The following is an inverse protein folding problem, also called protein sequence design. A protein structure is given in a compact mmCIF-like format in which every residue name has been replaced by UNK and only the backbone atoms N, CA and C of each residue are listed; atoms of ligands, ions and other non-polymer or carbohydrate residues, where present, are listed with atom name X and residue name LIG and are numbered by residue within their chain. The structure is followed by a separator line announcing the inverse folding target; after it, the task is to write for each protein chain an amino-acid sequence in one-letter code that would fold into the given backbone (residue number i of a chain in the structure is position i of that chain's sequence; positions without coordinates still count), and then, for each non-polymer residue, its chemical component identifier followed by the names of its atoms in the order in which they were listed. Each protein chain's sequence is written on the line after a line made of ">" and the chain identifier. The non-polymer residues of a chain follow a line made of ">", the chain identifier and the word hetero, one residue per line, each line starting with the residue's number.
data_IF_964530837331
#
_entry.id   IF_964530837331
#
_cell.length_a   1.000
_cell.length_b   1.000
_cell.length_c   1.000
_cell.angle_alpha   90.00
_cell.angle_beta   90.00
_cell.angle_gamma   90.00
#
_symmetry.space_group_name_H-M   'P 1'
#
loop_
_entity.id
_entity.type
_entity.pdbx_description
1 polymer ?
#
# COMPACT_ATOMS: atom_id res chain seq x y z
N UNK A 1 7.96 3.27 12.12
CA UNK A 1 6.73 3.43 11.39
C UNK A 1 5.62 4.31 11.56
N UNK A 2 5.28 3.64 12.99
CA UNK A 2 3.74 4.42 13.57
C UNK A 2 4.39 6.19 13.83
N UNK A 3 5.65 6.70 13.91
CA UNK A 3 6.30 7.66 14.50
C UNK A 3 6.29 8.49 12.63
N UNK A 4 6.73 7.85 11.66
CA UNK A 4 7.01 8.47 10.21
C UNK A 4 5.40 8.60 9.58
N UNK A 5 4.32 7.78 10.15
CA UNK A 5 3.12 8.13 10.01
C UNK A 5 2.18 9.00 10.52
N UNK A 6 2.62 9.03 11.66
CA UNK A 6 1.93 10.38 12.76
C UNK A 6 2.54 11.92 12.20
N UNK A 7 3.71 11.69 11.44
CA UNK A 7 4.11 12.93 10.60
C UNK A 7 3.53 13.26 9.58
N UNK A 8 3.02 11.93 8.52
CA UNK A 8 2.51 12.09 7.54
C UNK A 8 0.82 12.79 7.42
N UNK A 9 0.19 12.76 8.69
CA UNK A 9 -1.05 13.15 9.35
C UNK A 9 -2.26 12.62 7.91
N UNK A 10 -2.13 11.48 8.34
CA UNK A 10 -3.14 10.76 7.52
C UNK A 10 -4.54 9.99 8.25
N UNK A 11 -5.17 9.30 7.60
CA UNK A 11 -6.85 9.14 8.46
C UNK A 11 -6.59 7.84 8.65
N UNK A 12 -6.29 6.80 7.33
CA UNK A 12 -6.31 5.49 7.35
C UNK A 12 -5.22 4.77 6.94
N UNK A 13 -4.77 3.97 7.41
CA UNK A 13 -3.65 2.80 6.95
C UNK A 13 -4.61 1.73 5.99
N UNK A 14 -3.91 1.90 5.03
CA UNK A 14 -4.55 0.74 3.59
C UNK A 14 -2.89 -0.64 3.90
N UNK A 15 -3.43 -1.35 3.80
CA UNK A 15 -2.49 -2.72 3.84
C UNK A 15 -2.49 -3.59 2.50
N UNK A 16 -1.28 -3.94 2.00
CA UNK A 16 -1.76 -4.95 0.55
C UNK A 16 -1.36 -6.32 1.13
N UNK A 17 -2.08 -7.13 0.97
CA UNK A 17 -2.43 -8.41 0.97
C UNK A 17 -1.51 -9.61 0.89
N UNK A 18 -0.90 -10.21 1.79
CA UNK A 18 -1.36 -10.89 2.68
C UNK A 18 0.01 -10.08 4.06
N UNK A 19 1.10 -10.08 3.56
CA UNK A 19 2.08 -10.11 4.93
C UNK A 19 1.85 -8.20 5.14
N UNK A 20 1.82 -7.71 4.42
CA UNK A 20 1.38 -6.16 4.79
C UNK A 20 0.01 -5.73 6.29
N UNK A 21 -0.64 -6.87 6.54
CA UNK A 21 -1.42 -7.12 7.73
C UNK A 21 -0.56 -6.98 8.71
N UNK A 22 0.22 -8.07 8.83
CA UNK A 22 0.79 -8.07 9.98
C UNK A 22 1.67 -6.83 10.67
N UNK A 23 1.46 -5.90 9.38
CA UNK A 23 2.22 -4.78 10.33
C UNK A 23 1.76 -3.11 10.54
N UNK A 24 0.64 -3.10 9.27
CA UNK A 24 -0.43 -2.49 8.99
C UNK A 24 -1.83 -2.60 10.14
N UNK A 25 -1.96 -3.76 10.41
CA UNK A 25 -3.15 -3.94 11.61
C UNK A 25 -2.53 -3.82 13.34
N UNK A 26 -1.22 -3.62 13.90
CA UNK A 26 -1.05 -3.07 15.12
C UNK A 26 -1.05 -1.57 14.80
N UNK A 27 -0.31 -1.03 13.91
CA UNK A 27 0.08 0.12 13.61
C UNK A 27 -1.47 1.16 13.43
N UNK A 28 -2.29 0.32 13.13
CA UNK A 28 -3.95 1.07 12.80
C UNK A 28 -4.77 1.25 13.88
N UNK A 29 -3.97 0.03 15.13
CA UNK A 29 -4.55 0.04 16.30
C UNK A 29 -3.80 0.77 17.46
N UNK A 30 -2.83 1.00 17.13
CA UNK A 30 -1.56 1.72 18.10
C UNK A 30 -2.14 3.60 17.63
N UNK A 31 -2.07 3.71 16.26
CA UNK A 31 -2.68 5.39 15.98
C UNK A 31 -4.17 5.64 16.21
N UNK A 32 -4.87 4.65 16.39
CA UNK A 32 -6.24 4.90 16.33
C UNK A 32 -6.96 4.96 15.10
N UNK A 33 -6.08 4.62 14.10
CA UNK A 33 -6.78 4.81 12.65
C UNK A 33 -7.45 3.93 12.02
N UNK A 34 -8.45 3.96 10.87
CA UNK A 34 -9.11 2.50 10.13
C UNK A 34 -7.83 1.91 9.38
N UNK A 35 -8.04 0.27 9.26
CA UNK A 35 -7.49 0.03 8.18
C UNK A 35 -8.26 -0.59 7.17
N UNK A 36 -7.46 0.32 5.92
CA UNK A 36 -7.91 -0.50 4.56
C UNK A 36 -7.46 -1.27 4.49
N UNK A 37 -8.11 -2.54 3.80
CA UNK A 37 -7.50 -4.09 3.33
C UNK A 37 -7.90 -3.58 1.17
N UNK A 38 -6.33 -3.77 0.96
CA UNK A 38 -6.14 -4.22 -0.87
C UNK A 38 -5.80 -5.69 -0.87
N UNK A 39 -6.66 -6.31 -1.37
CA UNK A 39 -6.66 -7.82 -1.71
C UNK A 39 -6.58 -7.91 -3.16
N UNK A 40 -6.07 -9.35 -2.95
CA UNK A 40 -6.42 -10.14 -4.58
C UNK A 40 -7.53 -9.97 -4.77
N UNK A 41 -8.31 -10.28 -6.30
CA UNK A 41 -9.15 -10.32 -6.52
C UNK A 41 -10.02 -11.31 -5.84
N UNK A 42 -11.74 -11.15 -5.35
CA UNK A 42 -12.35 -13.02 -4.99
C UNK A 42 -12.17 -12.71 -3.67
N UNK A 43 -11.07 -11.92 -2.69
CA UNK A 43 -11.05 -11.94 -1.52
C UNK A 43 -11.99 -11.32 -0.61
N UNK A 44 -12.16 -10.32 -1.33
CA UNK A 44 -13.22 -9.51 -0.52
C UNK A 44 -14.63 -10.02 -0.57
N UNK A 45 -15.45 -10.10 0.21
CA UNK A 45 -16.97 -10.15 0.38
C UNK A 45 -17.81 -9.31 -0.27
N UNK A 46 -18.95 -9.44 -0.87
CA UNK A 46 -19.37 -8.14 -1.43
C UNK A 46 -19.07 -7.13 -2.30
N UNK A 47 -19.67 -5.89 -2.82
CA UNK A 47 -18.90 -5.07 -3.64
C UNK A 47 -17.98 -4.38 -3.46
N UNK A 48 -17.00 -4.28 -4.64
CA UNK A 48 -15.52 -3.97 -4.58
C UNK A 48 -15.38 -3.14 -6.49
N UNK A 49 -14.48 -2.36 -5.74
CA UNK A 49 -13.27 -1.37 -6.46
C UNK A 49 -12.53 -2.33 -7.07
N UNK A 50 -12.05 -2.90 -8.16
CA UNK A 50 -10.85 -3.36 -8.60
C UNK A 50 -10.00 -2.50 -9.45
N UNK A 51 -8.15 -3.07 -9.29
CA UNK A 51 -7.50 -2.28 -10.40
C UNK A 51 -6.44 -3.08 -10.85
N UNK A 52 -6.27 -3.72 -12.24
CA UNK A 52 -5.60 -4.63 -12.57
C UNK A 52 -4.62 -4.29 -13.13
N UNK A 53 -3.59 -5.01 -13.19
CA UNK A 53 -1.67 -4.61 -13.34
C UNK A 53 -1.33 -5.52 -13.78
N UNK A 54 -0.35 -5.24 -14.88
CA UNK A 54 0.63 -6.18 -15.35
C UNK A 54 1.69 -6.90 -14.36
N UNK A 55 2.07 -8.08 -14.49
CA UNK A 55 3.29 -8.99 -13.91
C UNK A 55 4.23 -8.99 -15.04
N UNK A 56 5.34 -9.81 -14.78
CA UNK A 56 6.23 -10.26 -15.80
C UNK A 56 5.66 -11.28 -16.40
N UNK A 57 4.75 -12.30 -15.64
CA UNK A 57 3.85 -13.24 -16.48
C UNK A 57 2.66 -13.19 -16.01
N UNK A 58 1.76 -12.27 -16.96
CA UNK A 58 0.41 -12.45 -16.51
C UNK A 58 -0.09 -11.18 -15.97
N UNK A 59 -1.44 -11.50 -15.65
CA UNK A 59 -2.19 -10.49 -14.89
C UNK A 59 -2.37 -10.54 -13.50
N UNK A 60 -2.87 -9.52 -12.54
CA UNK A 60 -3.08 -9.33 -11.43
C UNK A 60 -4.79 -8.49 -10.92
N UNK A 61 -5.02 -8.44 -10.12
CA UNK A 61 -5.99 -7.67 -9.90
C UNK A 61 -5.99 -7.25 -8.06
N UNK A 62 -6.06 -5.90 -7.43
CA UNK A 62 -6.57 -5.72 -6.45
C UNK A 62 -7.60 -5.07 -6.23
N UNK A 63 -8.18 -4.91 -5.26
CA UNK A 63 -9.90 -4.94 -4.81
C UNK A 63 -9.74 -4.45 -3.47
N UNK A 64 -10.75 -3.40 -3.40
CA UNK A 64 -10.98 -2.35 -1.80
C UNK A 64 -12.39 -2.43 -1.90
N UNK A 65 -12.63 -2.21 -1.10
CA UNK A 65 -14.47 -2.00 -0.21
C UNK A 65 -14.17 -0.19 -0.71
N UNK A 66 -15.14 -0.08 -1.40
CA UNK A 66 -15.20 1.79 -1.80
C UNK A 66 -15.31 2.52 -0.80
N UNK A 67 -16.46 1.87 0.06
CA UNK A 67 -16.73 2.44 1.35
C UNK A 67 -15.70 2.78 2.83
N UNK A 68 -14.29 1.76 2.43
CA UNK A 68 -13.52 2.15 3.44
C UNK A 68 -12.47 3.32 2.91
N UNK A 69 -12.92 3.70 1.41
CA UNK A 69 -11.95 5.08 0.88
C UNK A 69 -12.63 5.99 0.69
N UNK A 70 -13.22 6.92 2.26
CA UNK A 70 -14.13 8.37 1.52
C UNK A 70 -13.29 8.98 0.74
N UNK A 71 -14.23 10.11 -0.28
CA UNK A 71 -13.07 10.74 -0.89
C UNK A 71 -12.36 11.89 -0.18
N UNK A 72 -11.27 12.04 -0.67
CA UNK A 72 -10.31 12.92 0.04
C UNK A 72 -9.93 12.48 1.16
N UNK A 73 -9.78 11.29 1.33
CA UNK A 73 -9.52 10.52 2.41
C UNK A 73 -7.76 10.35 2.63
N UNK A 74 -6.81 10.90 3.41
CA UNK A 74 -5.35 10.66 3.49
C UNK A 74 -4.84 9.28 3.95
N UNK A 75 -4.19 8.88 3.10
CA UNK A 75 -4.08 7.22 3.13
C UNK A 75 -2.58 6.68 3.02
N UNK A 76 -1.85 6.07 3.93
CA UNK A 76 -0.62 5.33 4.02
C UNK A 76 -0.91 4.20 3.84
N UNK A 77 -0.18 4.11 3.03
CA UNK A 77 -0.20 2.25 1.87
C UNK A 77 1.14 1.77 3.00
N UNK A 78 0.52 0.51 3.44
CA UNK A 78 1.36 -0.12 4.17
C UNK A 78 1.78 -1.93 3.34
N UNK A 79 2.95 -2.11 3.42
CA UNK A 79 3.54 -3.32 2.84
C UNK A 79 4.31 -3.93 3.89
N UNK A 80 4.89 -5.54 3.67
CA UNK A 80 6.27 -5.77 4.18
C UNK A 80 7.55 -5.57 3.73
N UNK A 81 7.42 -5.30 2.81
CA UNK A 81 8.94 -5.18 1.47
C UNK A 81 8.36 -5.01 0.32
N UNK A 82 9.31 -3.83 -0.36
CA UNK A 82 9.55 -3.55 -2.10
C UNK A 82 10.40 -3.52 -2.73
N UNK A 83 10.04 -4.01 -3.73
CA UNK A 83 11.15 -4.80 -4.60
C UNK A 83 11.00 -4.14 -5.68
N UNK A 84 9.92 -3.98 -7.27
CA UNK A 84 9.91 -3.42 -8.35
C UNK A 84 9.13 -2.52 -7.95
N UNK A 85 7.96 -2.34 -7.13
CA UNK A 85 7.25 -1.56 -6.90
C UNK A 85 6.09 -1.76 -7.70
N UNK A 86 5.70 -2.84 -8.11
CA UNK A 86 4.45 -2.86 -9.06
C UNK A 86 3.26 -3.01 -8.05
N UNK A 87 2.84 -3.74 -7.28
CA UNK A 87 1.86 -4.30 -6.39
C UNK A 87 1.85 -2.71 -5.81
N UNK A 88 2.87 -1.75 -5.15
CA UNK A 88 2.10 -0.89 -4.28
C UNK A 88 2.06 0.36 -5.64
N UNK A 89 2.45 0.46 -6.08
CA UNK A 89 1.62 1.52 -7.62
C UNK A 89 0.24 1.40 -7.58
N UNK A 90 0.43 -0.57 -7.82
CA UNK A 90 -1.08 -0.51 -8.14
C UNK A 90 -1.94 -0.16 -7.36
N UNK A 91 -1.92 -0.63 -5.55
CA UNK A 91 -2.26 -0.12 -4.42
C UNK A 91 -2.78 1.19 -4.27
N UNK A 92 -1.87 2.08 -5.10
CA UNK A 92 -2.20 3.75 -4.85
C UNK A 92 -2.96 3.98 -5.59
N UNK A 93 -2.88 4.01 -6.94
CA UNK A 93 -3.57 3.51 -8.09
C UNK A 93 -5.46 3.32 -7.69
N UNK A 94 -5.20 2.36 -6.96
CA UNK A 94 -6.80 1.66 -6.50
C UNK A 94 -7.20 2.49 -5.73
N UNK A 95 -6.06 3.56 -4.73
CA UNK A 95 -6.90 3.97 -3.21
C UNK A 95 -7.26 5.09 -3.85
N UNK A 96 -6.19 6.01 -5.18
CA UNK A 96 -6.98 7.29 -5.87
C UNK A 96 -8.33 6.98 -6.97
N UNK A 97 -8.25 6.12 -7.36
CA UNK A 97 -9.61 5.11 -7.69
C UNK A 97 -10.75 5.14 -7.01
N UNK A 98 -10.57 4.73 -5.75
CA UNK A 98 -11.96 4.90 -4.71
C UNK A 98 -12.12 6.09 -4.24
N UNK A 99 -11.14 6.90 -4.78
CA UNK A 99 -11.38 8.73 -4.13
C UNK A 99 -10.35 9.36 -3.04
N UNK A 100 -9.68 8.24 -2.44
CA UNK A 100 -8.73 9.19 -1.87
C UNK A 100 -7.66 9.73 -2.24
N UNK A 101 -6.23 10.13 -1.30
CA UNK A 101 -5.08 10.71 -1.52
C UNK A 101 -4.50 9.76 -1.23
N UNK A 102 -3.46 9.24 -1.60
CA UNK A 102 -2.01 8.35 -1.40
C UNK A 102 -1.15 9.12 -0.56
N UNK A 103 -0.91 9.51 0.56
CA UNK A 103 -0.48 10.05 1.25
C UNK A 103 0.93 9.55 1.65
N UNK A 104 1.62 8.64 1.06
CA UNK A 104 2.88 7.93 1.10
C UNK A 104 3.17 6.82 1.33
N UNK A 105 3.83 5.57 1.17
CA UNK A 105 3.89 4.10 0.91
C UNK A 105 4.88 4.11 2.15
N UNK A 106 4.73 2.65 2.75
CA UNK A 106 5.72 2.65 4.13
C UNK A 106 6.27 1.16 4.13
N UNK A 107 7.01 0.87 4.14
CA UNK A 107 7.54 -0.70 3.66
C UNK A 107 8.28 -1.07 5.29
N UNK A 108 8.76 -2.15 5.44
CA UNK A 108 9.88 -2.73 6.47
C UNK A 108 10.97 -2.82 5.91
N UNK A 109 11.17 -2.97 4.63
CA UNK A 109 12.04 -3.95 3.76
C UNK A 109 12.24 -3.16 2.50
N UNK A 110 13.07 -2.42 2.16
CA UNK A 110 13.06 -1.97 0.84
C UNK A 110 14.53 -2.66 0.30
N UNK A 111 14.18 -3.51 -1.16
CA UNK A 111 15.22 -4.12 -1.66
C UNK A 111 15.88 -3.00 -3.05
N UNK A 112 16.78 -2.28 -2.71
CA UNK A 112 17.98 -1.66 -3.63
C UNK A 112 18.57 -2.30 -4.76
N UNK A 113 18.21 -1.81 -5.77
CA UNK A 113 18.89 -2.08 -6.91
C UNK A 113 17.41 -3.03 -7.72
N UNK A 114 16.68 -2.95 -7.65
CA UNK A 114 15.17 -3.49 -7.97
C UNK A 114 14.19 -2.54 -9.05
N UNK A 115 14.49 -1.14 -8.68
CA UNK A 115 13.65 -0.22 -9.57
C UNK A 115 12.56 0.14 -8.84
N UNK A 116 12.01 -0.24 -7.28
CA UNK A 116 11.19 0.12 -6.53
C UNK A 116 11.38 1.59 -6.50
N UNK A 117 12.22 2.65 -6.23
CA UNK A 117 12.26 3.84 -6.09
C UNK A 117 11.62 4.48 -7.27
N UNK A 118 12.09 4.50 -8.29
CA UNK A 118 12.17 4.55 -9.95
C UNK A 118 10.64 4.46 -9.86
N UNK A 119 9.97 3.39 -9.56
CA UNK A 119 8.59 2.76 -9.70
C UNK A 119 7.16 3.75 -8.80
N UNK A 120 7.84 4.16 -7.64
CA UNK A 120 7.00 4.93 -6.75
C UNK A 120 7.68 6.39 -6.98
N UNK A 121 8.22 6.96 -7.46
CA UNK A 121 8.57 8.73 -7.90
C UNK A 121 8.05 9.77 -7.40
N UNK A 122 6.52 8.95 -8.18
CA UNK A 122 5.24 10.14 -7.33
C UNK A 122 4.57 9.64 -6.09
N UNK A 123 5.34 9.30 -5.24
CA UNK A 123 4.72 9.15 -3.53
C UNK A 123 6.29 8.94 -2.79
N UNK A 124 5.91 9.69 -1.64
CA UNK A 124 6.96 9.61 -0.64
C UNK A 124 7.23 7.90 -0.03
N UNK A 125 8.31 7.68 -0.48
CA UNK A 125 8.48 6.05 -0.04
C UNK A 125 9.75 6.23 1.11
N UNK A 126 8.95 5.33 2.43
CA UNK A 126 10.10 5.46 3.30
C UNK A 126 9.79 3.81 3.56
N UNK A 127 10.90 3.17 4.47
CA UNK A 127 11.64 1.58 4.47
C UNK A 127 12.47 1.98 5.99
N UNK A 128 12.36 0.77 6.92
CA UNK A 128 12.45 1.05 8.06
C UNK A 128 14.13 0.11 7.62
N UNK A 129 14.49 -0.70 6.63
CA UNK A 129 15.53 -1.23 6.67
C UNK A 129 15.93 -1.30 5.37
N UNK A 130 17.48 -0.95 4.43
CA UNK A 130 17.41 -1.49 3.48
C UNK A 130 18.20 -2.68 2.94
N UNK A 131 18.22 -3.34 1.81
CA UNK A 131 19.20 -4.29 1.85
C UNK A 131 19.45 -4.09 0.02
N UNK A 132 20.52 -4.25 -0.37
CA UNK A 132 21.55 -4.25 -1.42
C UNK A 132 20.97 -5.71 -1.97
N UNK A 133 20.39 -5.89 -3.35
CA UNK A 133 20.65 -6.81 -4.39
C UNK A 133 21.06 -6.86 -5.60
N UNK A 134 22.24 -8.13 -5.40
CA UNK A 134 23.13 -7.80 -6.43
C UNK A 134 22.37 -9.04 -7.52
N UNK A 135 22.38 -8.55 -8.87
CA UNK A 135 21.87 -9.16 -9.93
C UNK A 135 22.31 -10.49 -9.96
#
# INVERSE_FOLDING_TARGET
>A
MVDLAAEARVDRLAAVDSRGFIFAAPMATRMGLPLVLLRKAGKLPGATLSYDYNLEYGQASLEVHADDVPSGARVLIIDDLVATGGSLKAAAALIEKAGGETAGIGVVIELIGLGGREALADYDLFSLVTFEVDE
#
